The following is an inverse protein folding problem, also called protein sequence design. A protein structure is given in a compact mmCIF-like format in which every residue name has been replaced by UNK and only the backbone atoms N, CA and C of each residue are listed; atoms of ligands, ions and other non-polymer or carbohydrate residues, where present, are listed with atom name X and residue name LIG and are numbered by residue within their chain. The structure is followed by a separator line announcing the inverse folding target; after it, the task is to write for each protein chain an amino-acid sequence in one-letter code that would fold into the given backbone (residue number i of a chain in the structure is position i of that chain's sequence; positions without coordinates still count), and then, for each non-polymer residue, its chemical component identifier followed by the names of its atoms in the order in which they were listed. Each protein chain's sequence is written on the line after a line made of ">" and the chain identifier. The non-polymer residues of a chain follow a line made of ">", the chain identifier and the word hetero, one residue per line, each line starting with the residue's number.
data_IF_602261453192
#
_entry.id   IF_602261453192
#
_cell.length_a   1.000
_cell.length_b   1.000
_cell.length_c   1.000
_cell.angle_alpha   90.00
_cell.angle_beta   90.00
_cell.angle_gamma   90.00
#
_symmetry.space_group_name_H-M   'P 1'
#
loop_
_entity.id
_entity.type
_entity.pdbx_description
1 polymer ?
#
# COMPACT_ATOMS: atom_id res chain seq x y z
N UNK A 1 21.82 -2.58 4.77
CA UNK A 1 22.08 -3.26 3.07
C UNK A 1 20.80 -3.77 2.99
N UNK A 2 20.82 -5.47 3.35
CA UNK A 2 20.01 -6.01 3.09
C UNK A 2 18.69 -5.75 3.48
N UNK A 3 18.47 -5.16 5.13
CA UNK A 3 17.03 -5.12 5.35
C UNK A 3 16.39 -3.85 4.42
N UNK A 4 17.02 -3.05 4.13
CA UNK A 4 16.54 -1.66 3.00
C UNK A 4 16.35 -2.65 1.59
N UNK A 5 16.86 -3.70 1.13
CA UNK A 5 16.50 -3.92 0.08
C UNK A 5 14.91 -4.85 0.36
N UNK A 6 14.92 -5.71 1.17
CA UNK A 6 13.41 -6.34 1.89
C UNK A 6 12.54 -5.35 2.24
N UNK A 7 12.54 -4.50 2.80
CA UNK A 7 11.71 -3.59 2.79
C UNK A 7 11.35 -2.83 1.60
N UNK A 8 12.07 -2.23 0.57
CA UNK A 8 11.85 -1.92 -0.78
C UNK A 8 10.82 -3.06 -1.39
N UNK A 9 10.95 -4.41 -1.69
CA UNK A 9 10.60 -5.89 -2.08
C UNK A 9 9.18 -5.66 -1.39
N UNK A 10 9.24 -5.36 -0.52
CA UNK A 10 7.81 -5.47 0.87
C UNK A 10 6.46 -4.17 0.30
N UNK A 11 7.49 -2.88 -0.01
CA UNK A 11 6.67 -1.47 -0.85
C UNK A 11 6.07 -2.19 -2.37
N UNK A 12 7.05 -2.95 -3.08
CA UNK A 12 6.69 -3.36 -4.06
C UNK A 12 5.86 -4.44 -4.09
N UNK A 13 5.48 -5.63 -3.16
CA UNK A 13 5.13 -6.40 -3.32
C UNK A 13 3.62 -6.06 -2.72
N UNK A 14 3.45 -4.86 -1.77
CA UNK A 14 2.27 -4.10 -1.05
C UNK A 14 1.34 -3.33 -2.31
N UNK A 15 2.08 -2.82 -3.47
CA UNK A 15 1.88 -2.10 -4.59
C UNK A 15 1.27 -2.98 -5.30
N UNK A 16 1.80 -4.28 -5.29
CA UNK A 16 1.24 -4.79 -6.57
C UNK A 16 -0.19 -6.07 -6.12
N UNK A 17 -0.08 -6.08 -4.85
CA UNK A 17 -1.45 -6.64 -4.36
C UNK A 17 -2.88 -5.85 -4.49
N UNK A 18 -2.60 -4.31 -3.74
CA UNK A 18 -3.37 -3.20 -4.26
C UNK A 18 -3.38 -3.20 -6.04
N UNK A 19 -2.75 -3.41 -6.69
CA UNK A 19 -3.08 -3.09 -7.80
C UNK A 19 -3.99 -4.21 -8.38
N UNK A 20 -3.63 -5.50 -7.75
CA UNK A 20 -4.66 -7.14 -7.74
C UNK A 20 -6.08 -6.22 -7.24
N UNK A 21 -5.67 -5.69 -6.29
CA UNK A 21 -7.32 -6.21 -5.69
C UNK A 21 -8.45 -5.02 -6.20
N UNK A 22 -7.62 -3.76 -6.57
CA UNK A 22 -7.65 -2.83 -7.36
C UNK A 22 -8.91 -3.39 -8.92
N UNK A 23 -8.37 -4.30 -9.67
CA UNK A 23 -8.61 -4.97 -10.44
C UNK A 23 -9.83 -6.31 -10.64
N UNK A 24 -9.85 -6.85 -9.55
CA UNK A 24 -10.75 -7.72 -8.64
C UNK A 24 -11.72 -7.23 -8.30
N UNK A 25 -11.76 -5.77 -8.06
CA UNK A 25 -12.94 -5.19 -7.45
C UNK A 25 -13.78 -4.77 -8.41
N UNK A 26 -12.87 -4.33 -9.55
CA UNK A 26 -14.14 -3.90 -10.90
C UNK A 26 -14.74 -4.96 -11.85
N UNK A 27 -14.19 -6.26 -11.35
CA UNK A 27 -15.06 -7.41 -12.01
C UNK A 27 -16.32 -7.81 -11.29
N UNK A 28 -15.82 -7.24 -9.81
CA UNK A 28 -17.31 -7.99 -9.05
C UNK A 28 -18.43 -6.47 -9.17
N UNK A 29 -18.38 -5.83 -9.71
CA UNK A 29 -19.40 -4.71 -10.59
C UNK A 29 -20.50 -5.10 -11.05
N UNK A 30 -20.59 -6.70 -11.73
CA UNK A 30 -21.71 -7.24 -12.26
C UNK A 30 -22.37 -7.80 -11.51
N UNK A 31 -22.21 -7.84 -9.75
CA UNK A 31 -23.45 -8.72 -8.72
C UNK A 31 -24.56 -7.50 -8.40
N UNK A 32 -23.93 -6.13 -7.98
CA UNK A 32 -24.88 -5.03 -7.59
C UNK A 32 -24.88 -3.90 -8.17
N UNK A 33 -26.23 -3.68 -9.37
CA UNK A 33 -25.45 -2.60 -10.13
C UNK A 33 -25.64 -1.25 -9.50
N UNK A 34 -26.46 -1.29 -8.55
CA UNK A 34 -26.78 -0.26 -8.01
C UNK A 34 -25.60 0.58 -7.17
N UNK A 35 -24.45 -0.43 -6.19
CA UNK A 35 -23.35 0.18 -5.92
C UNK A 35 -22.51 0.14 -6.88
N UNK A 36 -21.93 0.07 -8.22
CA UNK A 36 -21.53 0.10 -9.15
C UNK A 36 -20.20 1.29 -9.29
N UNK A 37 -21.03 2.36 -9.24
CA UNK A 37 -20.70 3.69 -9.05
C UNK A 37 -19.23 3.83 -7.71
N UNK A 38 -19.64 3.37 -6.69
CA UNK A 38 -19.09 3.03 -5.12
C UNK A 38 -17.81 2.38 -5.46
N UNK A 39 -17.87 0.92 -5.80
CA UNK A 39 -17.22 0.25 -6.49
C UNK A 39 -16.01 0.57 -6.97
N UNK A 40 -16.54 1.61 -8.35
CA UNK A 40 -15.30 1.86 -9.13
C UNK A 40 -14.68 2.99 -9.01
N UNK A 41 -15.31 3.76 -8.14
CA UNK A 41 -14.44 4.83 -7.12
C UNK A 41 -13.44 4.10 -6.54
N UNK A 42 -13.46 3.53 -5.68
CA UNK A 42 -13.06 2.61 -4.12
C UNK A 42 -11.80 2.42 -5.07
N UNK A 43 -11.85 1.67 -6.27
CA UNK A 43 -11.08 0.26 -7.11
C UNK A 43 -10.01 1.30 -7.88
N UNK A 44 -10.72 2.67 -8.52
CA UNK A 44 -9.76 3.30 -8.64
C UNK A 44 -8.61 4.30 -7.45
N UNK A 45 -9.26 4.15 -6.35
CA UNK A 45 -8.54 5.11 -5.37
C UNK A 45 -7.25 3.86 -5.17
N UNK A 46 -8.19 2.63 -5.21
CA UNK A 46 -6.91 1.61 -4.86
C UNK A 46 -5.80 1.61 -5.85
N UNK A 47 -6.03 2.01 -7.15
CA UNK A 47 -4.68 1.48 -8.16
C UNK A 47 -4.15 3.45 -8.26
N UNK A 48 -4.58 4.38 -7.66
CA UNK A 48 -3.83 5.41 -7.53
C UNK A 48 -3.01 4.98 -6.35
N UNK A 49 -3.19 4.79 -5.73
CA UNK A 49 -2.46 4.36 -3.98
C UNK A 49 -1.17 3.24 -4.77
N UNK A 50 -1.70 2.11 -5.22
CA UNK A 50 -0.24 1.34 -5.40
C UNK A 50 0.39 2.11 -6.43
N UNK A 51 -0.19 2.93 -7.56
CA UNK A 51 0.75 3.67 -8.35
C UNK A 51 1.85 4.75 -7.40
N UNK A 52 1.08 5.08 -6.73
CA UNK A 52 1.92 5.53 -5.57
C UNK A 52 3.07 5.41 -4.50
N UNK A 53 2.84 4.26 -3.90
CA UNK A 53 3.45 3.13 -3.71
C UNK A 53 4.67 2.72 -4.76
N UNK A 54 4.41 2.25 -5.72
CA UNK A 54 5.47 2.10 -6.91
C UNK A 54 5.94 2.96 -7.17
N UNK A 55 5.67 4.30 -7.30
CA UNK A 55 6.54 5.59 -7.02
C UNK A 55 7.21 5.46 -6.31
N UNK A 56 7.15 5.26 -4.87
CA UNK A 56 7.83 5.78 -3.70
C UNK A 56 8.68 4.25 -3.77
N UNK A 57 8.50 2.97 -4.33
CA UNK A 57 9.69 1.96 -4.43
C UNK A 57 10.96 2.43 -5.28
N UNK A 58 10.50 3.47 -6.27
CA UNK A 58 11.47 3.66 -7.61
C UNK A 58 12.59 4.59 -6.76
N UNK A 59 11.61 5.59 -6.04
CA UNK A 59 12.26 7.39 -5.17
C UNK A 59 13.08 7.13 -3.76
N UNK A 60 12.49 5.81 -3.60
CA UNK A 60 13.06 5.38 -1.96
C UNK A 60 15.14 5.47 -1.95
N UNK A 61 15.25 5.20 -3.16
CA UNK A 61 16.96 5.27 -3.02
C UNK A 61 17.42 6.55 -3.25
N UNK A 62 16.64 7.73 -3.31
CA UNK A 62 17.11 9.01 -3.33
C UNK A 62 17.05 9.35 -2.03
N UNK A 63 17.02 9.04 -1.12
CA UNK A 63 17.27 9.44 0.41
C UNK A 63 16.69 10.69 0.57
N UNK A 64 15.32 10.88 -0.03
CA UNK A 64 14.07 12.18 0.46
C UNK A 64 13.45 11.89 1.71
N UNK A 65 13.66 12.78 2.43
CA UNK A 65 12.18 12.72 3.87
C UNK A 65 10.85 12.96 3.21
N UNK A 66 10.66 13.17 2.17
CA UNK A 66 9.03 13.35 1.81
C UNK A 66 8.61 11.85 1.60
N UNK A 67 9.72 11.48 0.54
CA UNK A 67 9.26 10.20 -0.12
C UNK A 67 9.53 9.16 0.84
N UNK A 68 9.95 9.26 2.12
CA UNK A 68 10.36 7.83 3.51
C UNK A 68 8.83 8.42 4.01
N UNK A 69 8.36 9.58 4.49
CA UNK A 69 7.28 10.20 5.24
C UNK A 69 5.87 9.75 4.12
N UNK A 70 5.99 9.88 3.18
CA UNK A 70 4.80 9.50 2.05
C UNK A 70 4.41 8.06 2.35
N UNK A 71 5.63 7.10 2.23
CA UNK A 71 5.40 5.77 1.85
C UNK A 71 4.69 5.52 3.80
N UNK A 72 5.38 5.90 4.36
CA UNK A 72 5.13 5.54 6.31
C UNK A 72 3.92 5.79 6.00
N UNK A 73 3.37 7.02 5.83
CA UNK A 73 1.89 7.53 5.83
C UNK A 73 0.65 6.76 5.06
N UNK A 74 1.23 6.62 3.70
CA UNK A 74 0.40 5.54 3.20
C UNK A 74 -0.10 4.30 3.50
N UNK A 75 1.08 3.17 4.24
CA UNK A 75 1.35 2.12 4.50
C UNK A 75 0.52 2.33 6.04
N UNK A 76 0.52 3.29 6.68
CA UNK A 76 -0.21 3.27 7.77
C UNK A 76 -1.39 3.86 8.02
N UNK A 77 -2.39 4.73 6.82
CA UNK A 77 -3.59 4.61 6.28
C UNK A 77 -3.68 3.05 5.91
N UNK A 78 -3.15 2.06 5.15
CA UNK A 78 -3.52 1.13 4.88
C UNK A 78 -4.00 -0.03 5.53
N UNK A 79 -3.64 0.06 7.15
CA UNK A 79 -3.20 -0.54 8.05
C UNK A 79 -4.68 0.01 9.06
N UNK A 80 -4.32 1.30 9.28
CA UNK A 80 -6.08 2.41 10.14
C UNK A 80 -7.53 1.93 9.21
N UNK A 81 -7.20 2.10 8.29
CA UNK A 81 -8.70 2.11 7.50
C UNK A 81 -9.15 0.90 7.57
N UNK A 82 -8.41 -0.13 7.19
CA UNK A 82 -9.58 -1.23 6.71
C UNK A 82 -10.08 -1.98 8.50
N UNK A 83 -9.57 -1.35 9.38
CA UNK A 83 -10.01 -1.43 11.08
C UNK A 83 -11.27 -1.20 10.82
N UNK A 84 -11.83 0.10 10.77
CA UNK A 84 -12.88 1.17 10.80
C UNK A 84 -14.06 0.02 9.35
N UNK A 85 -13.51 -0.45 8.45
CA UNK A 85 -14.49 -1.14 7.64
C UNK A 85 -14.56 -2.50 7.71
N UNK A 86 -16.13 -3.36 7.98
CA UNK A 86 -16.18 -4.62 7.63
C UNK A 86 -14.69 -5.50 7.38
N UNK A 87 -13.96 -6.06 8.64
CA UNK A 87 -12.55 -6.45 8.48
C UNK A 87 -12.93 -8.15 7.63
N UNK A 88 -12.41 -8.50 6.52
CA UNK A 88 -12.71 -9.53 5.92
C UNK A 88 -11.51 -9.97 6.09
N UNK A 89 -11.19 -11.44 5.90
CA UNK A 89 -9.87 -12.67 5.58
C UNK A 89 -8.48 -11.53 4.82
N UNK A 90 -9.29 -11.05 3.90
CA UNK A 90 -8.52 -9.93 2.58
C UNK A 90 -8.01 -8.92 3.48
N UNK A 91 -8.89 -8.13 3.93
CA UNK A 91 -8.07 -6.81 4.56
C UNK A 91 -7.42 -7.22 6.00
N UNK A 92 -7.22 -8.60 6.84
CA UNK A 92 -6.42 -9.07 8.06
C UNK A 92 -4.72 -9.35 7.16
N UNK A 93 -4.84 -10.24 6.25
CA UNK A 93 -3.82 -10.63 5.36
C UNK A 93 -3.04 -9.01 4.70
N UNK A 94 -3.69 -8.13 4.32
CA UNK A 94 -3.70 -6.54 3.80
C UNK A 94 -2.78 -5.70 4.90
N UNK A 95 -3.86 -6.30 6.40
CA UNK A 95 -2.97 -5.23 7.16
C UNK A 95 -1.84 -5.74 7.51
N UNK A 96 -1.60 -7.27 7.67
CA UNK A 96 -0.55 -8.06 8.26
C UNK A 96 0.55 -7.80 7.46
N UNK A 97 0.45 -7.80 5.93
CA UNK A 97 1.46 -7.35 5.19
C UNK A 97 2.01 -5.78 5.19
N UNK A 98 0.89 -4.70 4.98
CA UNK A 98 1.35 -3.54 5.25
C UNK A 98 2.07 -2.98 6.91
N UNK A 99 1.77 -3.71 7.98
CA UNK A 99 2.51 -3.69 8.93
C UNK A 99 3.90 -4.40 9.29
N UNK A 100 4.73 -5.52 8.29
CA UNK A 100 5.70 -5.61 8.01
C UNK A 100 6.07 -5.10 7.09
N UNK A 101 5.78 -4.36 6.19
CA UNK A 101 6.48 -3.20 5.42
C UNK A 101 6.92 -2.27 6.27
N UNK A 102 5.85 -1.77 6.86
CA UNK A 102 6.08 -0.23 7.90
C UNK A 102 7.25 -0.84 8.98
N UNK A 103 6.84 -1.77 9.71
CA UNK A 103 8.01 -2.41 10.76
C UNK A 103 9.58 -2.25 10.29
N UNK A 104 9.86 -3.15 8.67
CA UNK A 104 10.76 -2.71 7.83
C UNK A 104 11.36 -1.51 7.85
N UNK A 105 10.72 -1.35 7.00
CA UNK A 105 10.87 0.44 6.61
C UNK A 105 11.32 1.39 7.71
N UNK A 106 10.22 1.43 8.78
CA UNK A 106 10.68 1.99 9.63
C UNK A 106 12.20 1.89 10.38
N UNK A 107 12.67 0.23 10.68
CA UNK A 107 13.88 -0.31 10.92
C UNK A 107 14.67 0.19 10.22
N UNK A 108 14.85 0.17 8.86
CA UNK A 108 15.71 0.83 8.10
C UNK A 108 15.64 2.29 7.91
N UNK A 109 14.93 2.89 8.23
CA UNK A 109 15.18 4.40 8.19
C UNK A 109 16.27 4.92 8.30
N UNK A 110 17.11 4.77 8.72
CA UNK A 110 18.65 5.13 8.35
C UNK A 110 19.65 5.35 6.91
N UNK A 111 18.59 3.90 6.49
CA UNK A 111 19.19 4.09 5.18
C UNK A 111 18.83 4.91 4.33
N UNK A 112 17.29 5.56 4.80
CA UNK A 112 16.37 5.74 3.78
C UNK A 112 16.29 7.92 4.16
N UNK A 113 16.88 7.85 5.39
CA UNK A 113 16.86 9.33 5.20
C UNK A 113 18.35 9.91 5.53
N UNK A 114 17.97 11.18 5.20
CA UNK A 114 19.25 11.54 4.60
C UNK A 114 19.78 12.31 6.07
N UNK A 115 21.55 12.20 6.59
CA UNK A 115 21.99 12.18 7.33
C UNK A 115 21.46 13.41 8.09
#
# INVERSE_FOLDING_TARGET
>A
MQTSQYARYLVLLTSGVLAFFSVASLTRIGVNPEAAGWVAIYAFIMLIEAGALLLCYYRLPRQKKFIFWLTFIILALNIILPVFDQIGLADVLFILLNMATLALLYSSRKDFLPA
#
